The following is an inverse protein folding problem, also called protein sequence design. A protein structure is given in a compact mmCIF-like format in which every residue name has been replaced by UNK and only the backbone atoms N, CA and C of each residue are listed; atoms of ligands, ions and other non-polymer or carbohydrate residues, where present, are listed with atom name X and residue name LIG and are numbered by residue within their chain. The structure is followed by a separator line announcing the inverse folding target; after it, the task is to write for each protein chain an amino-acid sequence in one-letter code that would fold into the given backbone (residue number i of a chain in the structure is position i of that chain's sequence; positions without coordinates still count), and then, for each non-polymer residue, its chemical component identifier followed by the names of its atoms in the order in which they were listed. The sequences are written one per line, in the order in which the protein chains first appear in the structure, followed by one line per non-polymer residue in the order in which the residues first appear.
data_IF_951537044516
#
_entry.id   IF_951537044516
#
_cell.length_a   1.000
_cell.length_b   1.000
_cell.length_c   1.000
_cell.angle_alpha   90.00
_cell.angle_beta   90.00
_cell.angle_gamma   90.00
#
_symmetry.space_group_name_H-M   'P 1'
#
loop_
_entity.id
_entity.type
_entity.pdbx_description
1 polymer ?
#
# COMPACT_ATOMS: atom_id res chain seq x y z
N UNK A 1 54.61 -32.43 32.46
CA UNK A 1 53.99 -30.52 32.31
C UNK A 1 52.77 -30.69 31.33
N UNK A 2 51.80 -30.47 31.97
CA UNK A 2 50.54 -30.77 31.42
C UNK A 2 49.38 -28.78 30.97
N UNK A 3 49.78 -28.59 29.89
CA UNK A 3 50.02 -27.51 29.06
C UNK A 3 47.99 -27.56 28.50
N UNK A 4 47.54 -26.17 29.59
CA UNK A 4 45.92 -26.52 29.87
C UNK A 4 45.69 -25.17 29.00
N UNK A 5 45.05 -25.29 27.53
CA UNK A 5 44.92 -24.52 26.42
C UNK A 5 43.36 -23.98 26.80
N UNK A 6 43.18 -23.03 27.56
CA UNK A 6 42.39 -21.76 27.83
C UNK A 6 41.63 -21.48 26.34
N UNK A 7 40.37 -22.05 25.92
CA UNK A 7 39.45 -21.57 25.08
C UNK A 7 38.87 -20.46 24.85
N UNK A 8 38.82 -19.34 25.06
CA UNK A 8 38.44 -18.30 25.19
C UNK A 8 37.36 -18.31 23.72
N UNK A 9 35.84 -18.78 24.52
CA UNK A 9 34.81 -18.81 23.71
C UNK A 9 34.07 -17.22 23.29
N UNK A 10 34.54 -16.26 22.52
CA UNK A 10 33.82 -15.10 22.01
C UNK A 10 32.33 -15.15 21.75
N UNK A 11 31.41 -15.25 22.76
CA UNK A 11 30.20 -14.75 22.40
C UNK A 11 30.02 -13.29 21.38
N UNK A 12 30.04 -13.45 20.51
CA UNK A 12 29.83 -12.22 19.45
C UNK A 12 28.02 -12.23 19.41
N UNK A 13 27.45 -11.51 19.90
CA UNK A 13 26.00 -11.21 20.19
C UNK A 13 25.86 -9.93 19.12
N UNK A 14 25.47 -10.60 18.20
CA UNK A 14 25.27 -9.54 17.15
C UNK A 14 23.66 -9.00 17.22
N UNK A 15 23.93 -7.40 17.99
CA UNK A 15 22.56 -6.74 17.81
C UNK A 15 22.35 -6.61 16.87
N UNK A 16 21.21 -7.37 16.75
CA UNK A 16 20.57 -6.88 15.26
C UNK A 16 19.79 -5.36 15.68
N UNK A 17 20.34 -4.10 15.40
CA UNK A 17 19.60 -3.33 15.20
C UNK A 17 18.36 -3.34 14.21
N UNK A 18 17.28 -3.15 14.75
CA UNK A 18 15.86 -3.30 14.38
C UNK A 18 16.42 -1.50 13.63
N UNK A 19 15.29 -2.37 12.30
CA UNK A 19 15.71 -0.39 11.42
C UNK A 19 14.38 0.29 12.22
N UNK A 20 14.93 1.44 12.43
CA UNK A 20 13.84 2.61 13.39
C UNK A 20 13.68 3.56 11.86
N UNK A 21 12.56 4.06 11.72
CA UNK A 21 12.08 5.12 10.71
C UNK A 21 12.33 6.26 11.80
N UNK A 22 12.97 7.08 11.46
CA UNK A 22 13.07 8.88 11.91
C UNK A 22 12.57 9.54 11.14
N UNK A 23 11.42 9.94 11.47
CA UNK A 23 10.60 11.10 10.49
C UNK A 23 10.97 12.72 11.23
N UNK A 24 11.83 13.21 9.86
CA UNK A 24 12.37 14.52 10.44
C UNK A 24 11.01 15.40 9.47
N UNK A 25 11.03 16.69 10.44
CA UNK A 25 10.15 17.64 10.54
C UNK A 25 11.16 18.67 8.76
N UNK A 26 10.00 19.32 8.33
CA UNK A 26 10.57 20.12 7.14
C UNK A 26 9.64 21.27 7.33
N UNK A 27 10.51 22.67 6.27
CA UNK A 27 9.42 23.54 6.43
C UNK A 27 8.53 23.40 4.69
N UNK A 28 7.81 22.48 4.16
CA UNK A 28 7.04 22.71 2.96
C UNK A 28 5.56 22.35 3.22
N UNK A 29 4.67 22.06 2.71
CA UNK A 29 3.24 21.83 2.26
C UNK A 29 3.09 20.57 2.08
N UNK A 30 3.22 19.64 2.80
CA UNK A 30 3.06 17.92 2.20
C UNK A 30 2.06 17.32 1.66
N UNK A 31 1.21 18.43 1.58
CA UNK A 31 -0.55 18.05 1.68
C UNK A 31 -0.25 18.41 0.05
N UNK A 32 0.23 19.17 -0.21
CA UNK A 32 0.37 19.16 -2.11
C UNK A 32 1.78 18.81 -2.73
N UNK A 33 3.06 18.96 -2.02
CA UNK A 33 4.14 18.96 -2.89
C UNK A 33 5.41 17.89 -2.22
N UNK A 34 4.49 16.86 -1.72
CA UNK A 34 4.91 15.81 -1.39
C UNK A 34 5.44 14.56 -2.40
N UNK A 35 6.04 15.09 -3.52
CA UNK A 35 6.52 14.16 -4.25
C UNK A 35 8.29 15.06 -5.18
N UNK A 36 8.07 16.04 -4.33
CA UNK A 36 9.26 16.72 -5.10
C UNK A 36 10.78 16.61 -4.67
N UNK A 37 11.52 15.99 -5.70
CA UNK A 37 12.72 15.24 -5.19
C UNK A 37 13.48 15.87 -4.14
N UNK A 38 13.83 17.34 -4.77
CA UNK A 38 14.66 18.22 -3.52
C UNK A 38 14.28 18.03 -2.16
N UNK A 39 13.18 17.77 -2.02
CA UNK A 39 12.65 17.19 -0.14
C UNK A 39 13.45 16.97 0.48
N UNK A 40 13.51 15.52 -0.60
CA UNK A 40 14.27 14.39 0.11
C UNK A 40 15.37 14.09 0.17
N UNK A 41 16.49 15.36 -0.31
CA UNK A 41 17.74 15.58 -0.10
C UNK A 41 18.13 15.28 1.64
N UNK A 42 17.50 16.00 2.00
CA UNK A 42 18.08 15.98 3.23
C UNK A 42 17.11 15.42 4.35
N UNK A 43 16.04 14.19 3.97
CA UNK A 43 15.86 13.12 4.88
C UNK A 43 16.56 12.06 5.46
N UNK A 44 17.98 12.23 5.29
CA UNK A 44 18.83 11.30 5.57
C UNK A 44 18.53 9.77 4.73
N UNK A 45 19.58 8.87 5.31
CA UNK A 45 19.83 7.43 4.75
C UNK A 45 18.23 7.03 4.72
N UNK A 46 17.79 6.73 3.76
CA UNK A 46 16.48 5.59 3.93
C UNK A 46 16.86 4.27 4.56
N UNK A 47 15.70 3.76 5.43
CA UNK A 47 16.07 2.57 6.04
C UNK A 47 15.61 1.58 5.03
N UNK A 48 16.65 0.56 5.05
CA UNK A 48 15.98 -1.21 4.79
C UNK A 48 15.40 -1.93 5.40
N UNK A 49 14.32 -1.87 5.15
CA UNK A 49 13.33 -2.85 5.96
C UNK A 49 12.73 -4.29 5.07
N UNK A 50 13.49 -5.19 5.48
CA UNK A 50 13.17 -6.51 5.38
C UNK A 50 11.44 -7.14 4.82
N UNK A 51 11.69 -7.83 4.13
CA UNK A 51 10.37 -8.13 3.94
C UNK A 51 10.37 -9.85 3.89
N UNK A 52 9.11 -11.00 3.97
CA UNK A 52 9.74 -11.97 3.11
C UNK A 52 7.92 -12.60 2.83
N UNK A 53 7.56 -13.67 1.97
CA UNK A 53 6.43 -13.59 1.50
C UNK A 53 5.47 -14.41 2.41
N UNK A 54 4.24 -14.09 2.34
CA UNK A 54 3.01 -14.17 2.81
C UNK A 54 3.25 -15.54 3.53
N UNK A 55 3.14 -15.88 5.10
CA UNK A 55 3.69 -17.40 5.32
C UNK A 55 2.41 -18.48 5.29
N UNK A 56 1.20 -17.46 5.57
CA UNK A 56 -0.30 -17.85 6.54
C UNK A 56 -1.30 -18.30 4.72
N UNK A 57 -0.95 -17.73 4.32
CA UNK A 57 -2.14 -18.29 2.86
C UNK A 57 -1.72 -19.29 2.20
N UNK A 58 -3.07 -19.94 1.49
CA UNK A 58 -2.68 -21.44 1.23
C UNK A 58 -3.12 -21.11 -0.40
N UNK A 59 -2.22 -21.18 -1.56
CA UNK A 59 -1.25 -22.27 -1.56
C UNK A 59 0.04 -21.03 -1.16
N UNK A 60 0.80 -21.47 -0.51
CA UNK A 60 2.27 -20.41 0.41
C UNK A 60 2.77 -20.18 -1.07
N UNK A 61 3.08 -18.74 -1.14
CA UNK A 61 4.00 -17.91 -1.46
C UNK A 61 5.89 -18.97 -1.61
N UNK A 62 6.12 -19.82 -3.25
CA UNK A 62 7.29 -20.15 -2.96
C UNK A 62 8.58 -19.45 -3.00
N UNK A 63 8.19 -18.25 -3.50
CA UNK A 63 9.27 -17.18 -3.41
C UNK A 63 9.30 -16.22 -2.54
N UNK A 64 10.02 -15.16 -1.96
CA UNK A 64 9.55 -13.53 -1.61
C UNK A 64 9.94 -12.57 -2.82
N UNK A 65 8.98 -12.13 -3.56
CA UNK A 65 9.19 -11.31 -4.91
C UNK A 65 10.09 -10.14 -4.24
N UNK A 66 9.65 -9.35 -3.50
CA UNK A 66 10.15 -8.44 -2.60
C UNK A 66 11.14 -8.14 -1.12
N UNK A 67 12.22 -8.67 -1.39
CA UNK A 67 12.62 -8.86 0.22
C UNK A 67 13.22 -8.11 0.96
N UNK A 68 13.21 -7.07 0.40
CA UNK A 68 13.72 -5.28 0.63
C UNK A 68 12.79 -4.25 0.28
N UNK A 69 12.32 -3.66 0.69
CA UNK A 69 11.85 -1.83 0.85
C UNK A 69 12.90 -0.88 1.58
N UNK A 70 13.10 -0.03 0.92
CA UNK A 70 14.28 1.32 1.04
C UNK A 70 13.02 1.90 1.42
N UNK A 71 13.25 2.93 2.86
CA UNK A 71 12.03 3.65 3.31
C UNK A 71 12.72 5.27 3.73
N UNK A 72 11.93 6.09 3.91
CA UNK A 72 12.25 7.60 4.08
C UNK A 72 10.90 8.26 4.22
N UNK A 73 11.26 8.65 5.33
CA UNK A 73 9.32 9.56 5.50
C UNK A 73 9.99 10.99 6.16
N UNK A 74 9.23 12.08 5.48
CA UNK A 74 9.03 13.44 6.35
C UNK A 74 7.96 13.89 6.71
N UNK A 75 7.63 15.24 7.72
CA UNK A 75 7.01 15.68 8.05
C UNK A 75 6.73 16.88 8.30
N UNK A 76 5.78 17.96 7.99
CA UNK A 76 5.73 19.30 8.10
C UNK A 76 4.68 19.70 8.78
N UNK A 77 4.21 18.64 9.99
CA UNK A 77 3.76 19.20 11.10
C UNK A 77 2.30 18.59 11.43
N UNK A 78 1.68 18.61 9.97
CA UNK A 78 0.16 18.00 9.81
C UNK A 78 -0.04 17.44 9.34
N UNK A 79 0.69 17.34 7.72
CA UNK A 79 1.02 15.50 6.95
C UNK A 79 2.48 14.99 7.30
N UNK A 80 2.43 13.73 6.93
CA UNK A 80 3.82 12.73 6.89
C UNK A 80 3.60 12.04 5.68
N UNK A 81 4.46 11.87 5.21
CA UNK A 81 4.83 11.35 3.81
C UNK A 81 5.76 10.37 3.68
N UNK A 82 5.23 9.23 3.30
CA UNK A 82 6.50 8.12 3.47
C UNK A 82 7.02 8.32 2.05
N UNK A 83 8.29 7.48 1.54
CA UNK A 83 8.91 7.31 0.20
C UNK A 83 9.52 5.99 0.30
N UNK A 84 9.05 5.08 -0.72
CA UNK A 84 8.88 3.70 -0.47
C UNK A 84 9.88 3.22 -1.31
N UNK A 85 10.88 2.38 -1.83
CA UNK A 85 11.56 2.44 -2.90
C UNK A 85 11.47 0.57 -2.73
N UNK A 86 11.49 -0.05 -4.19
CA UNK A 86 11.84 -1.54 -4.10
C UNK A 86 11.92 -1.48 -6.14
N UNK A 87 12.49 -2.54 -6.08
CA UNK A 87 12.95 -3.54 -7.39
C UNK A 87 11.84 -3.74 -7.62
N UNK A 88 11.57 -3.94 -8.88
CA UNK A 88 10.88 -4.50 -9.70
C UNK A 88 11.16 -4.65 -11.41
N UNK A 89 11.14 -5.14 -12.19
CA UNK A 89 11.86 -5.63 -13.37
C UNK A 89 10.29 -5.37 -14.38
N UNK A 90 9.62 -4.89 -14.02
CA UNK A 90 8.57 -4.52 -14.60
C UNK A 90 7.20 -3.95 -14.19
N UNK A 91 6.42 -2.92 -14.71
CA UNK A 91 5.62 -2.35 -14.77
C UNK A 91 4.23 -3.17 -14.91
N UNK A 92 2.97 -3.41 -13.55
CA UNK A 92 1.71 -4.05 -14.22
C UNK A 92 0.77 -3.66 -13.78
N UNK A 93 -0.34 -3.47 -14.27
CA UNK A 93 -1.64 -3.12 -14.56
C UNK A 93 -2.40 -4.28 -14.50
N UNK A 94 -3.83 -3.63 -13.97
CA UNK A 94 -5.00 -4.67 -13.25
C UNK A 94 -6.10 -4.48 -14.04
N UNK A 95 -6.15 -4.27 -15.51
CA UNK A 95 -6.65 -3.91 -16.75
C UNK A 95 -7.44 -5.27 -17.30
N UNK A 96 -6.96 -6.29 -17.06
CA UNK A 96 -7.50 -7.69 -18.07
C UNK A 96 -7.46 -8.52 -17.12
N UNK A 97 -8.45 -9.98 -17.33
CA UNK A 97 -8.75 -10.84 -16.25
C UNK A 97 -7.19 -11.38 -16.01
N UNK A 98 -7.09 -11.35 -15.01
CA UNK A 98 -6.00 -12.35 -14.00
C UNK A 98 -4.59 -11.45 -14.21
N UNK A 99 -4.71 -10.44 -14.86
CA UNK A 99 -3.66 -9.07 -14.76
C UNK A 99 -3.95 -8.77 -13.23
N UNK A 100 -2.59 -8.42 -12.65
CA UNK A 100 -2.47 -7.70 -11.33
C UNK A 100 -2.02 -6.48 -11.08
N UNK A 101 -2.07 -5.59 -10.29
CA UNK A 101 -1.21 -4.01 -10.75
C UNK A 101 -0.38 -4.06 -9.48
N UNK A 102 0.84 -3.50 -9.32
CA UNK A 102 1.46 -3.15 -8.14
C UNK A 102 1.46 -2.37 -7.64
N UNK A 103 2.06 -2.66 -6.66
CA UNK A 103 1.37 -2.05 -4.85
C UNK A 103 2.20 -1.99 -3.62
N UNK A 104 1.93 -1.14 -2.97
CA UNK A 104 2.50 -1.20 -1.47
C UNK A 104 1.32 -0.85 -0.64
N UNK A 105 1.63 -1.27 0.65
CA UNK A 105 0.98 -0.56 1.81
C UNK A 105 1.64 -0.32 2.95
N UNK A 106 1.43 0.72 3.81
CA UNK A 106 1.51 1.10 5.22
C UNK A 106 0.20 0.71 6.10
N UNK A 107 1.12 0.39 7.25
CA UNK A 107 -0.23 -0.13 8.20
C UNK A 107 0.30 0.24 9.43
N UNK A 108 -0.69 0.86 10.04
CA UNK A 108 -0.45 1.57 11.32
C UNK A 108 -1.35 1.11 12.48
N UNK A 109 -0.85 0.91 13.67
CA UNK A 109 -1.53 0.92 15.14
C UNK A 109 -2.89 2.00 14.88
N UNK A 110 -4.39 1.90 14.90
CA UNK A 110 -5.22 2.79 15.56
C UNK A 110 -5.02 3.63 16.86
N UNK A 111 -4.59 2.17 17.90
CA UNK A 111 -4.54 3.06 19.42
C UNK A 111 -3.14 2.95 19.59
N UNK A 112 -2.12 4.00 19.89
CA UNK A 112 -0.73 4.07 19.81
C UNK A 112 -0.40 3.31 21.55
N UNK A 113 -0.40 2.40 21.22
CA UNK A 113 -0.01 1.68 22.94
C UNK A 113 0.84 1.22 23.11
N UNK A 114 2.34 1.03 23.87
CA UNK A 114 3.08 0.28 23.96
C UNK A 114 3.61 -0.89 23.13
N UNK A 115 2.49 -1.89 23.07
CA UNK A 115 2.60 -3.17 22.91
C UNK A 115 1.60 -2.74 21.26
N UNK A 116 2.19 -3.16 20.25
CA UNK A 116 1.40 -2.74 19.09
C UNK A 116 0.28 -3.78 18.50
N UNK A 117 -0.71 -4.05 17.78
CA UNK A 117 -1.79 -4.78 17.93
C UNK A 117 -0.98 -6.04 17.17
N UNK A 118 -1.80 -6.99 17.30
CA UNK A 118 -1.60 -7.92 16.04
C UNK A 118 -0.85 -7.64 14.84
N UNK A 119 0.54 -7.83 14.23
CA UNK A 119 1.07 -7.30 13.16
C UNK A 119 0.55 -8.20 11.78
N UNK A 120 -0.50 -8.89 11.46
CA UNK A 120 -1.41 -9.40 10.83
C UNK A 120 -2.88 -8.65 10.79
N UNK A 121 -3.23 -7.84 9.72
CA UNK A 121 -4.14 -7.14 10.06
C UNK A 121 -4.88 -6.75 11.39
N UNK A 122 -4.38 -6.72 12.38
CA UNK A 122 -4.44 -6.21 13.69
C UNK A 122 -5.76 -7.13 14.16
N UNK A 123 -6.20 -7.03 15.34
CA UNK A 123 -7.02 -7.97 16.34
C UNK A 123 -8.33 -7.33 16.57
N UNK A 124 -9.53 -8.71 17.32
CA UNK A 124 -10.32 -7.77 17.61
C UNK A 124 -10.33 -6.51 18.53
N UNK A 125 -11.02 -5.95 18.95
CA UNK A 125 -11.22 -4.63 19.79
C UNK A 125 -9.14 -3.63 19.75
N UNK A 126 -8.64 -4.02 18.45
CA UNK A 126 -7.17 -3.82 18.53
C UNK A 126 -6.94 -3.24 16.87
N UNK A 127 -7.65 -2.32 16.32
CA UNK A 127 -7.52 -2.19 15.42
C UNK A 127 -6.03 -1.52 14.24
N UNK A 128 -5.90 -1.72 12.96
CA UNK A 128 -4.88 -0.98 12.14
C UNK A 128 -5.68 -0.25 11.15
N UNK A 129 -4.72 0.45 11.00
CA UNK A 129 -5.16 1.74 9.55
C UNK A 129 -3.87 1.53 8.72
N UNK A 130 -4.61 1.32 7.72
CA UNK A 130 -3.90 0.56 6.44
C UNK A 130 -3.92 2.01 5.16
N UNK A 131 -2.78 2.26 4.37
CA UNK A 131 -2.87 3.19 3.21
C UNK A 131 -2.36 2.23 2.11
N UNK A 132 -3.29 1.66 1.22
CA UNK A 132 -2.41 0.93 0.11
C UNK A 132 -2.84 2.13 -1.35
N UNK A 133 -1.98 2.02 -1.83
CA UNK A 133 -1.32 2.37 -2.76
C UNK A 133 -1.19 1.57 -4.06
N UNK A 134 -1.82 1.07 -5.14
CA UNK A 134 -2.04 0.89 -6.06
C UNK A 134 -1.69 1.71 -7.52
N UNK A 135 -0.70 1.14 -8.40
CA UNK A 135 -0.64 1.45 -9.64
C UNK A 135 -1.63 1.77 -10.96
N UNK A 136 -2.64 0.78 -10.88
CA UNK A 136 -4.12 1.04 -11.15
C UNK A 136 -4.83 1.93 -10.59
N UNK A 137 -4.95 2.31 -9.62
CA UNK A 137 -5.88 3.15 -8.83
C UNK A 137 -5.21 4.68 -9.45
N UNK A 138 -3.54 5.08 -9.46
CA UNK A 138 -2.82 6.25 -10.03
C UNK A 138 -3.80 6.43 -11.56
N UNK A 139 -3.48 5.56 -12.13
CA UNK A 139 -4.00 5.25 -13.40
C UNK A 139 -5.22 5.76 -13.90
N UNK A 140 -6.43 5.01 -13.28
CA UNK A 140 -7.74 5.93 -13.23
C UNK A 140 -8.16 6.93 -12.48
N UNK A 141 -7.37 7.05 -11.07
CA UNK A 141 -7.31 8.51 -10.73
C UNK A 141 -6.87 9.63 -12.28
N UNK A 142 -6.57 9.44 -12.63
CA UNK A 142 -5.92 10.50 -13.46
C UNK A 142 -6.07 10.43 -14.60
N UNK A 143 -6.76 9.05 -15.41
CA UNK A 143 -7.69 9.25 -17.08
C UNK A 143 -8.67 8.62 -16.63
N UNK A 144 -9.37 8.64 -15.82
CA UNK A 144 -11.08 7.62 -15.83
C UNK A 144 -10.86 6.48 -15.86
N UNK A 145 -11.38 5.47 -15.24
CA UNK A 145 -11.52 3.88 -15.40
C UNK A 145 -12.02 3.76 -16.65
N UNK A 146 -11.27 2.47 -17.42
CA UNK A 146 -11.61 2.03 -18.35
C UNK A 146 -12.64 1.78 -18.58
N UNK A 147 -13.67 1.35 -19.72
CA UNK A 147 -14.98 1.04 -19.73
C UNK A 147 -14.55 -1.11 -20.35
N UNK A 148 -15.48 -1.19 -20.28
CA UNK A 148 -15.48 -2.68 -20.73
C UNK A 148 -15.28 -3.27 -22.15
N UNK A 149 -15.76 -1.78 -23.04
CA UNK A 149 -15.18 -1.68 -24.41
C UNK A 149 -13.80 -1.49 -24.80
N UNK A 150 -13.32 -0.83 -24.09
CA UNK A 150 -11.80 0.12 -24.10
C UNK A 150 -11.31 -1.49 -23.36
N UNK A 151 -10.97 -2.35 -22.71
CA UNK A 151 -10.27 -3.40 -22.08
C UNK A 151 -10.96 -4.89 -23.28
N UNK A 152 -11.83 -4.58 -24.00
CA UNK A 152 -12.19 -5.95 -24.22
C UNK A 152 -13.11 -5.68 -25.34
N UNK A 153 -12.81 -4.96 -26.52
CA UNK A 153 -13.69 -4.58 -27.52
C UNK A 153 -14.26 -5.53 -28.48
N UNK A 154 -13.72 -6.32 -28.43
CA UNK A 154 -14.87 -7.95 -28.98
C UNK A 154 -15.32 -8.80 -28.01
N UNK A 155 -15.77 -7.78 -26.91
CA UNK A 155 -16.41 -8.61 -26.46
C UNK A 155 -18.26 -8.25 -27.21
N UNK A 156 -19.07 -9.52 -26.59
CA UNK A 156 -20.38 -9.22 -26.89
C UNK A 156 -21.24 -9.19 -25.49
N UNK A 157 -22.17 -8.57 -25.02
CA UNK A 157 -23.12 -8.53 -23.72
C UNK A 157 -24.40 -8.91 -24.03
N UNK A 158 -24.41 -9.49 -22.98
CA UNK A 158 -26.35 -10.27 -23.02
C UNK A 158 -27.20 -9.13 -23.39
N UNK A 159 -28.47 -9.17 -24.14
CA UNK A 159 -29.48 -8.24 -24.11
C UNK A 159 -30.36 -8.36 -23.21
N UNK A 160 -30.91 -7.90 -22.43
CA UNK A 160 -32.26 -7.91 -22.18
C UNK A 160 -33.41 -7.57 -23.54
N UNK A 161 -34.36 -8.46 -23.65
CA UNK A 161 -35.87 -8.17 -24.47
C UNK A 161 -36.17 -6.73 -24.49
N UNK A 162 -36.38 -6.40 -23.44
CA UNK A 162 -36.95 -4.93 -22.88
C UNK A 162 -36.32 -3.92 -23.46
N UNK A 163 -34.90 -4.00 -23.31
CA UNK A 163 -33.55 -2.57 -23.88
C UNK A 163 -33.87 -2.90 -25.46
N UNK A 164 -34.11 -3.96 -25.91
CA UNK A 164 -34.30 -4.03 -27.41
C UNK A 164 -35.31 -3.26 -27.85
N UNK A 165 -36.37 -3.33 -27.45
CA UNK A 165 -37.48 -2.72 -27.53
C UNK A 165 -38.22 -1.00 -27.63
N UNK A 166 -36.88 -0.82 -26.00
CA UNK A 166 -36.91 0.63 -26.14
C UNK A 166 -35.93 1.48 -27.08
N UNK A 167 -34.69 0.86 -27.54
CA UNK A 167 -33.84 1.51 -28.22
C UNK A 167 -33.92 1.05 -29.25
N UNK A 168 -34.18 0.03 -30.06
CA UNK A 168 -34.61 -0.19 -31.54
C UNK A 168 -33.92 -0.86 -32.12
N UNK A 169 -32.88 -0.80 -31.84
CA UNK A 169 -31.53 -1.62 -31.75
C UNK A 169 -30.68 -2.11 -31.31
N UNK A 170 -29.86 -3.36 -31.52
CA UNK A 170 -29.26 -4.10 -30.92
C UNK A 170 -27.45 -3.19 -30.70
N UNK A 171 -27.08 -2.74 -31.85
CA UNK A 171 -25.77 -2.12 -31.39
C UNK A 171 -26.48 -0.87 -30.00
N UNK A 172 -27.13 -0.11 -29.90
CA UNK A 172 -27.21 1.28 -29.25
C UNK A 172 -27.73 0.76 -27.61
N UNK A 173 -28.70 -0.31 -27.92
CA UNK A 173 -28.74 -1.27 -26.62
C UNK A 173 -27.64 -1.75 -26.00
N UNK A 174 -26.75 -2.51 -26.47
CA UNK A 174 -25.58 -3.04 -26.49
C UNK A 174 -24.76 -1.88 -25.30
N UNK A 175 -24.58 -0.74 -26.59
CA UNK A 175 -23.95 0.02 -25.93
C UNK A 175 -24.13 0.64 -24.51
N UNK A 176 -25.12 1.07 -24.48
CA UNK A 176 -26.00 1.61 -23.18
C UNK A 176 -25.17 0.78 -22.13
N UNK A 177 -25.68 -0.44 -22.15
CA UNK A 177 -25.53 -1.84 -21.25
C UNK A 177 -24.11 -1.54 -20.97
N UNK A 178 -23.08 -1.69 -21.91
CA UNK A 178 -21.32 -1.91 -21.22
C UNK A 178 -21.03 -0.33 -20.59
N UNK A 179 -21.84 0.94 -20.57
CA UNK A 179 -21.47 2.01 -20.66
C UNK A 179 -22.03 1.78 -18.94
N UNK A 180 -23.31 0.95 -18.93
CA UNK A 180 -24.06 2.07 -17.62
C UNK A 180 -23.70 0.62 -16.84
N UNK A 181 -23.78 -0.74 -16.98
CA UNK A 181 -23.86 -1.96 -15.92
C UNK A 181 -22.17 -1.82 -15.57
N UNK A 182 -21.74 -1.38 -14.47
CA UNK A 182 -20.20 -1.33 -13.68
C UNK A 182 -20.55 -1.94 -12.76
N UNK A 183 -20.70 -3.55 -11.93
CA UNK A 183 -21.58 -3.88 -10.84
C UNK A 183 -20.99 -2.89 -9.62
N UNK A 184 -19.64 -2.84 -9.81
CA UNK A 184 -19.12 -1.86 -8.05
C UNK A 184 -19.42 -0.94 -8.28
N UNK A 185 -19.75 0.04 -9.25
CA UNK A 185 -20.69 1.24 -9.19
C UNK A 185 -21.87 1.44 -8.82
N UNK A 186 -22.65 0.84 -9.58
CA UNK A 186 -24.14 0.25 -8.94
C UNK A 186 -24.12 -0.37 -7.82
N UNK A 187 -23.44 -0.62 -7.33
CA UNK A 187 -22.87 -1.17 -5.75
C UNK A 187 -22.89 -0.37 -4.95
N UNK A 188 -22.65 1.12 -5.30
CA UNK A 188 -21.58 1.85 -4.22
C UNK A 188 -20.48 1.49 -3.68
N UNK A 189 -19.98 0.39 -4.22
CA UNK A 189 -18.55 0.04 -4.08
C UNK A 189 -17.65 1.68 -3.86
N UNK A 190 -16.75 2.13 -2.70
CA UNK A 190 -15.71 3.02 -3.33
C UNK A 190 -14.89 2.38 -3.46
N UNK A 191 -14.07 1.08 -3.77
CA UNK A 191 -13.02 0.87 -4.64
C UNK A 191 -13.19 1.32 -6.14
N UNK A 192 -14.80 1.20 -6.56
CA UNK A 192 -14.72 1.84 -7.72
C UNK A 192 -14.92 2.94 -7.77
N UNK A 193 -14.40 3.87 -7.62
CA UNK A 193 -14.66 4.95 -7.83
C UNK A 193 -13.10 5.57 -7.09
N UNK A 194 -12.10 5.15 -7.33
CA UNK A 194 -10.57 5.63 -6.94
C UNK A 194 -10.07 7.49 -7.08
N UNK A 195 -9.92 7.90 -5.66
CA UNK A 195 -10.24 9.49 -5.46
C UNK A 195 -8.40 9.81 -6.10
N UNK A 196 -7.82 8.37 -5.36
CA UNK A 196 -6.66 8.76 -5.62
C UNK A 196 -5.96 7.50 -6.08
N UNK A 197 -4.35 7.27 -5.93
CA UNK A 197 -3.86 5.68 -6.00
C UNK A 197 -3.97 4.74 -5.00
N UNK A 198 -4.44 5.57 -3.64
CA UNK A 198 -4.64 5.44 -2.07
C UNK A 198 -6.13 4.87 -1.77
N UNK A 199 -6.06 3.47 -1.33
CA UNK A 199 -7.23 3.32 -0.55
C UNK A 199 -6.74 3.34 0.76
N UNK A 200 -7.76 3.59 1.97
CA UNK A 200 -7.90 3.63 3.19
C UNK A 200 -8.93 2.66 3.12
N UNK A 201 -7.92 1.83 4.68
CA UNK A 201 -8.36 0.34 4.88
C UNK A 201 -8.65 0.38 6.51
N UNK A 202 -9.63 0.35 6.93
CA UNK A 202 -9.57 -0.33 8.30
C UNK A 202 -9.84 -1.97 8.95
N UNK A 203 -8.85 -2.46 9.53
CA UNK A 203 -9.09 -3.86 9.77
C UNK A 203 -9.14 -4.51 11.36
N UNK A 204 -9.61 -5.36 11.63
CA UNK A 204 -9.50 -5.91 13.17
C UNK A 204 -9.53 -7.55 12.58
N UNK A 205 -8.62 -8.11 12.29
CA UNK A 205 -7.85 -9.44 11.96
C UNK A 205 -8.13 -9.60 10.54
N UNK A 206 -8.03 -10.51 10.04
CA UNK A 206 -8.49 -11.58 8.41
C UNK A 206 -9.47 -11.53 8.24
N UNK A 207 -9.92 -10.83 6.96
CA UNK A 207 -10.94 -11.08 6.84
C UNK A 207 -12.35 -9.93 7.25
N UNK A 208 -11.56 -8.76 8.06
CA UNK A 208 -12.37 -7.94 8.49
C UNK A 208 -12.12 -6.57 8.04
N UNK A 209 -11.28 -6.39 6.63
CA UNK A 209 -10.93 -5.24 6.17
C UNK A 209 -12.06 -4.31 5.66
N UNK A 210 -12.07 -2.97 5.73
CA UNK A 210 -12.97 -2.63 5.19
C UNK A 210 -12.47 -1.19 4.67
N UNK A 211 -13.12 -0.47 3.86
CA UNK A 211 -12.29 0.75 2.87
C UNK A 211 -13.35 1.36 3.73
N UNK A 212 -12.31 2.70 3.53
CA UNK A 212 -12.98 4.12 4.37
C UNK A 212 -14.24 5.14 3.56
N UNK A 213 -14.65 5.24 3.87
CA UNK A 213 -15.56 6.63 3.35
C UNK A 213 -14.58 8.07 3.00
N UNK A 214 -13.58 8.06 4.15
CA UNK A 214 -12.60 9.00 4.26
C UNK A 214 -11.28 8.75 2.87
N UNK A 215 -11.00 9.52 2.60
CA UNK A 215 -10.31 9.44 1.14
C UNK A 215 -9.30 10.63 1.72
N UNK A 216 -8.52 10.65 2.59
CA UNK A 216 -7.65 12.19 2.90
C UNK A 216 -6.18 11.66 2.55
N UNK A 217 -5.53 10.26 2.51
CA UNK A 217 -4.66 10.42 2.21
C UNK A 217 -3.94 10.33 0.48
N UNK A 218 -3.01 10.80 -0.15
CA UNK A 218 -2.14 11.31 -1.60
C UNK A 218 -1.03 9.88 -1.98
N UNK A 219 -1.24 9.58 -2.95
CA UNK A 219 -0.20 8.54 -3.69
C UNK A 219 0.15 8.80 -4.58
N UNK A 220 1.55 8.69 -4.98
CA UNK A 220 2.15 9.19 -6.30
C UNK A 220 3.33 7.94 -6.71
N UNK A 221 3.15 7.19 -7.62
CA UNK A 221 4.42 6.53 -8.06
C UNK A 221 5.03 6.74 -9.21
N UNK A 222 5.99 6.49 -9.26
CA UNK A 222 7.09 6.48 -10.39
C UNK A 222 8.01 5.08 -10.85
N UNK A 223 8.18 4.67 -11.70
CA UNK A 223 8.92 3.45 -12.18
C UNK A 223 9.54 3.97 -12.87
N UNK A 224 10.57 3.26 -12.90
CA UNK A 224 12.22 3.95 -13.66
C UNK A 224 13.61 2.96 -13.27
N UNK A 225 13.69 2.55 -14.43
CA UNK A 225 15.08 1.71 -14.13
C UNK A 225 15.15 0.22 -13.48
N UNK A 226 14.05 -0.18 -13.48
CA UNK A 226 13.66 -1.87 -12.74
C UNK A 226 13.44 -1.00 -11.06
N UNK A 227 12.98 -0.12 -11.07
CA UNK A 227 12.51 0.36 -9.71
C UNK A 227 11.10 1.20 -9.61
N UNK A 228 10.32 0.91 -8.69
CA UNK A 228 9.31 1.95 -8.21
C UNK A 228 9.91 2.41 -7.29
N UNK A 229 9.32 3.71 -7.36
CA UNK A 229 9.39 4.89 -6.23
C UNK A 229 7.96 5.32 -5.99
N UNK A 230 7.35 5.24 -4.46
CA UNK A 230 5.81 5.68 -3.79
C UNK A 230 6.31 6.32 -3.17
N UNK A 231 5.38 7.44 -3.49
CA UNK A 231 5.32 8.40 -2.13
C UNK A 231 3.80 8.19 -1.78
N UNK A 232 3.34 7.94 -0.36
CA UNK A 232 2.19 8.34 0.19
C UNK A 232 2.31 9.06 1.00
N UNK A 233 1.56 10.22 1.21
CA UNK A 233 1.05 11.73 2.03
C UNK A 233 -0.11 11.26 2.61
N UNK A 234 -0.10 11.61 4.07
CA UNK A 234 -1.07 11.59 5.04
C UNK A 234 -1.45 12.65 5.93
N UNK A 235 -2.76 12.74 6.52
CA UNK A 235 -2.62 13.37 7.78
C UNK A 235 -2.09 12.83 8.85
N UNK A 236 -1.11 13.47 9.43
CA UNK A 236 -0.86 13.35 11.26
C UNK A 236 -1.58 12.77 11.65
N UNK A 237 -3.12 13.39 12.02
CA UNK A 237 -3.90 12.86 12.51
C UNK A 237 -5.36 12.70 12.22
N UNK A 238 -6.18 11.85 12.28
CA UNK A 238 -7.31 11.25 11.99
C UNK A 238 -8.07 11.33 13.09
N UNK A 239 -9.48 11.52 12.71
CA UNK A 239 -10.91 12.21 13.70
C UNK A 239 -10.96 10.44 14.38
N UNK A 240 -10.72 9.38 13.40
CA UNK A 240 -11.20 8.06 13.56
C UNK A 240 -10.21 6.78 12.67
N UNK A 241 -9.30 7.28 13.29
CA UNK A 241 -7.91 6.37 12.66
C UNK A 241 -6.74 6.40 13.10
N UNK A 242 -5.59 5.71 12.91
CA UNK A 242 -3.85 6.13 12.93
C UNK A 242 -3.83 7.52 13.42
N UNK A 243 -3.62 7.72 14.64
CA UNK A 243 -3.08 9.30 14.60
C UNK A 243 -1.39 9.50 15.16
N UNK A 244 -0.38 9.88 14.36
CA UNK A 244 1.09 9.65 14.73
C UNK A 244 1.09 11.60 15.23
N UNK A 245 1.83 11.55 16.53
CA UNK A 245 1.77 12.74 17.27
C UNK A 245 3.13 12.94 17.41
N UNK A 246 3.41 13.92 16.88
CA UNK A 246 5.30 15.00 17.05
C UNK A 246 5.56 14.93 18.50
N UNK A 247 6.92 14.15 18.45
CA UNK A 247 7.71 13.84 19.64
C UNK A 247 7.03 12.49 20.11
N UNK A 248 6.45 11.36 19.81
CA UNK A 248 6.32 10.12 20.18
C UNK A 248 6.70 9.10 19.22
N UNK A 249 6.92 8.00 19.90
CA UNK A 249 7.03 7.15 19.10
C UNK A 249 5.73 6.00 18.62
N UNK A 250 5.36 5.82 17.63
CA UNK A 250 4.70 4.37 17.31
C UNK A 250 5.16 3.65 15.98
N UNK A 251 4.32 2.73 15.43
CA UNK A 251 4.99 1.62 14.97
C UNK A 251 4.19 1.67 12.85
N UNK A 252 5.14 0.88 12.50
CA UNK A 252 4.67 0.75 11.47
C UNK A 252 4.84 -0.69 10.77
N UNK A 253 4.18 -0.84 9.52
CA UNK A 253 4.55 -1.78 8.68
C UNK A 253 4.02 -1.99 7.32
N UNK A 254 5.11 -2.83 6.83
CA UNK A 254 4.81 -2.95 5.29
C UNK A 254 4.24 -4.28 4.37
N UNK A 255 3.92 -4.33 3.69
CA UNK A 255 3.30 -4.85 2.12
C UNK A 255 3.82 -4.76 0.75
N UNK A 256 4.01 -5.39 -0.13
CA UNK A 256 4.64 -4.81 -1.45
C UNK A 256 3.79 -6.47 -2.02
N UNK A 257 3.30 -5.62 -3.23
CA UNK A 257 2.46 -6.81 -4.61
C UNK A 257 3.24 -6.16 -5.79
N UNK A 258 4.57 -7.48 -6.28
CA UNK A 258 4.67 -7.38 -8.07
C UNK A 258 3.53 -8.21 -8.80
N UNK A 259 3.00 -7.39 -9.13
CA UNK A 259 1.96 -7.76 -9.93
C UNK A 259 1.90 -9.08 -11.22
N UNK A 260 3.39 -8.27 -11.75
CA UNK A 260 3.89 -9.14 -12.68
C UNK A 260 4.11 -10.84 -12.42
N UNK A 261 4.29 -10.80 -11.08
CA UNK A 261 4.96 -12.25 -9.99
C UNK A 261 3.23 -12.48 -9.57
N UNK A 262 1.99 -12.12 -10.00
CA UNK A 262 1.07 -12.37 -9.68
C UNK A 262 0.63 -12.79 -7.98
N UNK A 263 1.49 -11.70 -7.30
CA UNK A 263 1.20 -11.16 -6.06
C UNK A 263 -0.18 -10.20 -5.76
N UNK A 264 -1.06 -10.99 -4.85
CA UNK A 264 -3.00 -9.99 -4.95
C UNK A 264 -3.62 -10.64 -3.89
N UNK A 265 -3.98 -9.55 -3.32
CA UNK A 265 -4.59 -9.81 -1.90
C UNK A 265 -3.61 -10.30 -0.46
N UNK A 266 -3.96 -11.90 -0.58
CA UNK A 266 -3.48 -12.09 0.50
C UNK A 266 -2.32 -12.39 -0.22
N UNK A 267 -1.84 -12.74 -1.06
CA UNK A 267 -0.20 -13.54 -1.62
C UNK A 267 0.26 -11.38 -1.61
N UNK A 268 1.64 -11.76 -1.31
CA UNK A 268 2.26 -10.62 -1.09
C UNK A 268 3.43 -10.61 0.02
N UNK A 269 4.57 -9.86 -0.33
CA UNK A 269 5.52 -9.55 0.47
C UNK A 269 5.50 -8.80 1.32
N UNK A 270 6.03 -9.06 2.96
CA UNK A 270 5.18 -8.42 3.87
C UNK A 270 6.45 -8.35 5.31
N UNK A 271 6.40 -7.29 6.15
CA UNK A 271 7.33 -7.11 7.09
C UNK A 271 6.35 -8.21 8.40
N UNK A 272 7.41 -9.25 8.99
CA UNK A 272 6.86 -9.90 10.12
C UNK A 272 6.57 -9.84 11.32
N UNK A 273 7.51 -8.09 11.74
CA UNK A 273 7.31 -7.38 13.03
C UNK A 273 6.94 -5.88 12.50
N UNK A 274 6.48 -5.38 13.85
CA UNK A 274 6.52 -3.72 13.45
C UNK A 274 7.94 -3.22 13.42
N UNK A 275 7.91 -2.36 12.25
CA UNK A 275 9.02 -1.61 12.36
C UNK A 275 8.80 -0.32 13.03
N UNK A 276 9.67 0.27 14.26
CA UNK A 276 9.50 1.85 15.55
C UNK A 276 9.37 2.43 14.29
N UNK A 277 8.58 3.53 14.33
CA UNK A 277 8.43 4.88 13.85
C UNK A 277 8.50 6.14 15.09
N UNK A 278 9.48 7.21 14.44
CA UNK A 278 9.76 8.29 15.61
C UNK A 278 9.15 9.41 14.63
N UNK A 279 8.24 9.98 15.05
CA UNK A 279 7.80 11.35 14.58
C UNK A 279 8.51 12.65 15.20
N UNK A 280 9.95 13.14 14.36
CA UNK A 280 11.22 14.10 15.20
C UNK A 280 10.17 15.82 15.23
N UNK A 281 10.81 16.21 16.76
CA UNK A 281 10.08 17.55 16.65
C UNK A 281 11.02 18.72 15.75
N UNK A 282 11.83 18.14 15.56
CA UNK A 282 12.97 18.70 14.55
C UNK A 282 13.37 18.16 13.31
#
# INVERSE_FOLDING_TARGET
MKSKYLILLSFFTSIHCLAEINVKKISADLSKDFQIESLWKNSGADQAISLMGQPMVVPKPKTTETSLVNVAALHDGKWIVFRIRWKDSEISEAEKLATFSDGVALQFPVKNNEVPPPIMMGGKDDPVHLFHWKYQYQLDAKNGKKTIDQIYPNMTTDMYPMDFKEKGNYKEASKDQKESFVGGTAAGNPQSFPKSGVDEIFAEGFGSSAVSESHLAKGFGEWKNGEWTVYIARPLAYENGSTLVVGKKSHIAFAVWQGGKKEVGAIKSLTMMWTPLNVLEK
#
